data_IF_986832292772
#
_entry.id   IF_986832292772
#
_cell.length_a   1.000
_cell.length_b   1.000
_cell.length_c   1.000
_cell.angle_alpha   90.00
_cell.angle_beta   90.00
_cell.angle_gamma   90.00
#
_symmetry.space_group_name_H-M   'P 1'
#
loop_
_entity.id
_entity.type
_entity.pdbx_description
1 polymer ?
#
# COMPACT_ATOMS: atom_id res chain seq x y z
N UNK A 1 95.71 28.23 9.98
CA UNK A 1 94.76 27.72 8.59
C UNK A 1 94.23 26.44 9.07
N UNK A 2 92.65 26.12 9.49
CA UNK A 2 91.83 25.45 8.48
C UNK A 2 90.38 25.63 9.47
N UNK A 3 89.55 26.43 8.94
CA UNK A 3 88.14 26.45 9.58
C UNK A 3 87.32 25.04 9.22
N UNK A 4 86.71 24.46 9.96
CA UNK A 4 85.32 24.16 9.93
C UNK A 4 83.96 24.00 10.69
N UNK A 5 82.72 24.64 10.72
CA UNK A 5 81.71 25.16 11.52
C UNK A 5 80.78 23.67 11.87
N UNK A 6 80.75 22.89 12.50
CA UNK A 6 80.30 22.17 13.07
C UNK A 6 79.08 22.59 14.26
N UNK A 7 78.50 23.80 13.81
CA UNK A 7 76.97 23.97 15.09
C UNK A 7 75.93 24.65 13.83
N UNK A 8 74.48 24.38 14.28
CA UNK A 8 73.72 25.09 13.57
C UNK A 8 73.55 24.06 11.92
N UNK A 9 72.26 23.30 12.26
CA UNK A 9 71.06 23.73 11.82
C UNK A 9 69.93 22.21 12.82
N UNK A 10 69.18 22.94 13.11
CA UNK A 10 67.98 21.98 13.65
C UNK A 10 67.03 22.56 12.65
N UNK A 11 66.66 21.24 11.68
CA UNK A 11 65.52 21.54 10.47
C UNK A 11 64.57 20.29 10.65
N UNK A 12 63.93 20.01 11.29
CA UNK A 12 61.83 19.79 10.60
C UNK A 12 61.86 18.75 9.82
N UNK A 13 61.34 18.05 10.44
CA UNK A 13 60.36 16.70 9.78
C UNK A 13 59.64 17.72 8.32
N UNK A 14 59.38 17.39 7.54
CA UNK A 14 57.85 17.28 6.44
C UNK A 14 57.77 15.53 6.67
N UNK A 15 56.95 15.31 7.49
CA UNK A 15 55.75 14.29 7.21
C UNK A 15 54.97 14.61 5.75
N UNK A 16 55.43 13.98 4.85
CA UNK A 16 54.73 14.07 3.44
C UNK A 16 53.23 13.16 3.22
N UNK A 17 52.20 13.52 3.83
CA UNK A 17 50.52 13.83 3.36
C UNK A 17 50.34 13.41 2.48
N UNK A 18 50.30 12.46 0.93
CA UNK A 18 49.70 12.31 0.04
C UNK A 18 47.72 12.06 0.10
N UNK A 19 47.36 13.79 0.48
CA UNK A 19 45.80 13.64 0.79
C UNK A 19 45.02 15.09 -0.02
N UNK A 20 45.44 15.30 -1.45
CA UNK A 20 44.81 16.23 -2.04
C UNK A 20 44.29 15.75 -3.39
N UNK A 21 44.58 14.63 -4.26
CA UNK A 21 44.38 14.66 -5.52
C UNK A 21 43.93 13.83 -6.03
N UNK A 22 42.57 13.52 -5.31
CA UNK A 22 40.91 12.97 -5.68
C UNK A 22 39.76 13.98 -5.70
N UNK A 23 40.37 14.82 -5.12
CA UNK A 23 38.68 15.61 -5.15
C UNK A 23 38.40 16.27 -6.67
N UNK A 24 39.58 16.82 -7.09
CA UNK A 24 39.51 17.58 -8.59
C UNK A 24 39.01 16.94 -9.71
N UNK A 25 39.94 15.41 -9.91
CA UNK A 25 39.42 14.57 -11.38
C UNK A 25 37.88 14.22 -11.08
N UNK A 26 36.54 14.01 -9.56
CA UNK A 26 35.75 13.59 -9.85
C UNK A 26 34.72 14.66 -9.94
N UNK A 27 34.99 16.07 -10.14
CA UNK A 27 34.51 17.11 -10.17
C UNK A 27 34.63 17.48 -12.10
N UNK A 28 35.12 17.65 -12.61
CA UNK A 28 35.77 17.75 -14.01
C UNK A 28 34.72 16.34 -14.61
N UNK A 29 34.42 15.39 -14.42
CA UNK A 29 34.07 14.08 -14.61
C UNK A 29 32.41 14.58 -14.35
N UNK A 30 32.20 15.23 -13.33
CA UNK A 30 30.23 15.44 -13.39
C UNK A 30 30.32 16.02 -14.11
N UNK A 31 31.08 18.08 -14.33
CA UNK A 31 30.40 18.86 -14.89
C UNK A 31 30.68 18.32 -16.38
N UNK A 32 31.26 17.38 -17.22
CA UNK A 32 31.31 17.30 -18.55
C UNK A 32 29.68 16.18 -18.58
N UNK A 33 29.81 15.33 -17.88
CA UNK A 33 28.03 14.56 -18.08
C UNK A 33 27.08 15.29 -17.95
N UNK A 34 26.81 16.57 -17.29
CA UNK A 34 25.76 17.24 -16.94
C UNK A 34 25.78 18.35 -18.35
N UNK A 35 26.48 18.57 -19.25
CA UNK A 35 26.73 19.01 -19.90
C UNK A 35 26.16 18.52 -20.89
N UNK A 36 26.20 17.51 -21.31
CA UNK A 36 26.06 16.21 -22.19
C UNK A 36 24.80 15.85 -22.29
N UNK A 37 23.95 15.84 -20.80
CA UNK A 37 22.50 15.33 -21.07
C UNK A 37 21.90 16.79 -21.14
N UNK A 38 21.81 17.78 -20.91
CA UNK A 38 20.65 19.11 -21.77
C UNK A 38 20.68 18.59 -23.11
N UNK A 39 21.86 18.56 -23.56
CA UNK A 39 21.33 18.56 -25.27
C UNK A 39 20.86 17.64 -25.77
N UNK A 40 20.53 16.30 -24.94
CA UNK A 40 19.83 15.59 -25.65
C UNK A 40 17.70 15.56 -25.40
N UNK A 41 17.57 16.71 -24.65
CA UNK A 41 15.98 16.86 -23.79
C UNK A 41 15.53 17.56 -25.14
N UNK A 42 15.76 18.06 -25.70
CA UNK A 42 15.01 19.32 -27.01
C UNK A 42 14.85 18.40 -28.05
N UNK A 43 14.58 16.88 -28.08
CA UNK A 43 14.25 16.59 -29.54
C UNK A 43 12.68 15.90 -29.13
N UNK A 44 12.73 15.69 -28.23
CA UNK A 44 11.08 15.02 -27.62
C UNK A 44 9.99 15.27 -27.25
N UNK A 45 9.95 17.13 -27.85
CA UNK A 45 8.44 17.81 -27.28
C UNK A 45 7.97 17.87 -28.81
N UNK A 46 8.05 16.94 -29.70
CA UNK A 46 7.34 17.79 -31.06
C UNK A 46 6.08 16.95 -31.55
N UNK A 47 5.10 16.27 -30.24
CA UNK A 47 3.75 16.27 -31.08
C UNK A 47 2.69 16.52 -29.90
N UNK A 48 2.58 17.18 -29.59
CA UNK A 48 1.40 17.70 -28.75
C UNK A 48 0.81 19.11 -28.84
N UNK A 49 1.43 19.83 -29.73
CA UNK A 49 0.61 21.03 -30.23
C UNK A 49 0.38 20.89 -31.28
N UNK A 50 -0.64 19.99 -32.03
CA UNK A 50 -1.09 20.39 -33.07
C UNK A 50 -2.44 19.92 -33.57
N UNK A 51 -3.71 20.66 -33.61
CA UNK A 51 -4.73 20.21 -33.66
C UNK A 51 -5.62 20.86 -32.47
N UNK A 52 -6.03 21.61 -32.12
CA UNK A 52 -7.16 22.16 -31.24
C UNK A 52 -7.74 23.52 -31.17
N UNK A 53 -8.22 23.51 -32.06
CA UNK A 53 -9.50 24.73 -32.68
C UNK A 53 -10.39 25.73 -31.10
N UNK A 54 -10.21 26.78 -31.00
CA UNK A 54 -11.02 27.71 -30.02
C UNK A 54 -12.28 27.52 -30.72
N UNK A 55 -13.02 26.81 -29.62
CA UNK A 55 -15.02 26.93 -30.14
C UNK A 55 -15.18 27.86 -28.89
N UNK A 56 -16.12 28.73 -29.76
CA UNK A 56 -16.65 29.34 -28.90
C UNK A 56 -17.46 29.40 -27.78
N UNK A 57 -17.58 29.99 -26.68
CA UNK A 57 -18.20 29.64 -25.45
C UNK A 57 -19.39 30.26 -25.77
N UNK A 58 -20.39 29.04 -25.64
CA UNK A 58 -21.98 29.77 -25.47
C UNK A 58 -22.62 30.02 -24.20
N UNK A 59 -22.37 31.07 -24.12
CA UNK A 59 -23.07 32.11 -23.27
C UNK A 59 -25.00 31.20 -23.00
N UNK A 60 -24.60 30.68 -21.45
CA UNK A 60 -25.89 30.02 -20.70
C UNK A 60 -26.13 31.88 -19.90
N UNK A 61 -27.72 32.04 -20.13
CA UNK A 61 -28.35 32.86 -19.45
C UNK A 61 -28.55 32.56 -18.07
N UNK A 62 -28.92 33.29 -17.26
CA UNK A 62 -29.54 32.81 -15.88
C UNK A 62 -30.70 32.22 -15.78
N UNK A 63 -31.45 30.97 -16.06
CA UNK A 63 -32.09 30.36 -15.46
C UNK A 63 -32.58 29.91 -14.52
N UNK A 64 -33.89 30.10 -14.35
CA UNK A 64 -34.43 30.17 -12.68
C UNK A 64 -34.02 28.44 -12.31
N UNK A 65 -33.84 28.42 -11.13
CA UNK A 65 -33.89 27.57 -10.29
C UNK A 65 -35.15 26.71 -9.99
N UNK A 66 -36.17 26.23 -10.51
CA UNK A 66 -37.45 25.47 -10.39
C UNK A 66 -36.77 24.20 -9.75
N UNK A 67 -36.73 24.27 -8.48
CA UNK A 67 -36.97 23.06 -7.89
C UNK A 67 -38.07 21.44 -8.31
N UNK A 68 -37.90 20.76 -9.00
CA UNK A 68 -38.71 19.69 -9.01
C UNK A 68 -38.42 18.82 -8.24
N UNK A 69 -38.98 18.56 -7.19
CA UNK A 69 -39.27 17.17 -6.32
C UNK A 69 -38.94 15.88 -7.48
N UNK A 70 -37.71 15.29 -6.95
CA UNK A 70 -37.14 13.90 -7.28
C UNK A 70 -38.97 13.07 -6.50
N UNK A 71 -39.46 12.28 -7.23
CA UNK A 71 -40.29 11.68 -6.93
C UNK A 71 -39.50 10.09 -6.33
N UNK A 72 -39.81 9.45 -5.26
CA UNK A 72 -39.34 8.38 -4.28
C UNK A 72 -39.59 7.08 -5.77
N UNK A 73 -38.55 6.60 -6.17
CA UNK A 73 -38.54 5.68 -7.34
C UNK A 73 -39.01 4.83 -6.60
N UNK A 74 -40.12 3.55 -6.90
CA UNK A 74 -39.99 2.55 -6.07
C UNK A 74 -39.32 1.54 -6.08
N UNK A 75 -39.37 0.69 -4.92
CA UNK A 75 -38.98 -0.42 -4.66
C UNK A 75 -39.35 -1.75 -5.49
N UNK A 76 -37.82 -1.75 -5.56
CA UNK A 76 -37.67 -3.33 -6.55
C UNK A 76 -38.49 -4.49 -5.75
N UNK A 77 -38.92 -5.82 -6.30
CA UNK A 77 -39.57 -6.37 -5.29
C UNK A 77 -38.24 -7.83 -5.41
N UNK A 78 -38.08 -7.84 -3.43
CA UNK A 78 -37.48 -8.76 -2.94
C UNK A 78 -38.16 -10.10 -3.27
N UNK A 79 -38.01 -11.08 -3.91
CA UNK A 79 -38.16 -11.88 -4.06
C UNK A 79 -38.30 -12.87 -2.70
N UNK A 80 -39.38 -13.61 -2.51
CA UNK A 80 -39.25 -14.65 -1.88
C UNK A 80 -38.56 -15.55 -2.01
N UNK A 81 -37.59 -15.88 -1.14
CA UNK A 81 -37.07 -17.41 -1.15
C UNK A 81 -37.66 -18.38 -0.34
N UNK A 82 -38.21 -19.18 -0.64
CA UNK A 82 -38.99 -19.83 -0.19
C UNK A 82 -37.84 -21.13 -0.07
N UNK A 83 -37.23 -21.39 1.41
CA UNK A 83 -36.17 -22.37 1.48
C UNK A 83 -37.60 -23.77 1.97
N UNK A 84 -37.74 -24.73 0.32
CA UNK A 84 -38.05 -25.92 1.05
C UNK A 84 -37.14 -27.20 1.34
N UNK A 85 -37.67 -27.29 2.87
CA UNK A 85 -36.89 -28.71 3.11
C UNK A 85 -37.31 -29.85 2.68
N UNK A 86 -35.56 -30.60 1.76
CA UNK A 86 -35.74 -31.83 1.61
C UNK A 86 -35.70 -32.60 2.33
N UNK A 87 -36.14 -33.58 2.51
CA UNK A 87 -36.63 -34.98 3.20
C UNK A 87 -35.17 -35.28 3.21
N UNK A 88 -34.74 -36.17 4.60
CA UNK A 88 -33.63 -36.95 4.65
C UNK A 88 -33.83 -38.50 4.04
N UNK A 89 -32.81 -38.98 3.48
CA UNK A 89 -32.24 -40.02 2.96
C UNK A 89 -33.18 -41.45 3.67
N UNK A 90 -33.87 -42.54 3.73
CA UNK A 90 -33.69 -44.00 4.27
C UNK A 90 -32.39 -44.25 4.96
N UNK A 91 -32.49 -44.61 5.53
CA UNK A 91 -31.28 -45.15 5.87
C UNK A 91 -31.09 -46.75 5.88
N UNK A 92 -30.71 -47.58 4.94
CA UNK A 92 -30.83 -48.94 4.36
C UNK A 92 -29.65 -49.25 5.69
N UNK A 93 -30.44 -50.59 6.42
CA UNK A 93 -29.81 -51.01 7.59
C UNK A 93 -28.62 -52.30 6.88
N UNK A 94 -27.55 -52.71 7.14
CA UNK A 94 -26.99 -53.78 6.88
C UNK A 94 -26.04 -54.36 7.75
N UNK A 95 -25.85 -54.56 8.63
CA UNK A 95 -25.36 -55.60 9.35
C UNK A 95 -24.49 -56.55 8.83
N UNK A 96 -22.49 -56.21 9.26
CA UNK A 96 -22.04 -57.77 9.12
C UNK A 96 -20.82 -57.16 10.76
N UNK A 97 -20.93 -57.79 11.49
CA UNK A 97 -19.88 -58.80 12.47
C UNK A 97 -18.55 -58.21 12.96
N UNK A 98 -18.90 -57.77 14.42
CA UNK A 98 -17.68 -58.41 15.12
C UNK A 98 -17.94 -59.04 16.37
N UNK A 99 -17.30 -60.44 16.50
CA UNK A 99 -17.33 -61.08 17.37
C UNK A 99 -15.90 -60.89 18.10
N UNK A 100 -15.96 -60.10 19.22
CA UNK A 100 -15.29 -60.92 20.53
C UNK A 100 -15.49 -60.55 21.60
N UNK A 101 -16.43 -61.14 22.79
CA UNK A 101 -15.94 -61.34 24.11
C UNK A 101 -15.75 -59.92 24.98
N UNK A 102 -16.89 -60.13 25.96
CA UNK A 102 -17.04 -60.19 27.67
C UNK A 102 -16.05 -58.69 28.28
N UNK A 103 -17.24 -58.66 28.76
CA UNK A 103 -17.23 -57.69 30.70
C UNK A 103 -17.33 -56.30 30.82
N UNK A 104 -18.66 -56.26 31.73
CA UNK A 104 -18.95 -55.49 33.08
C UNK A 104 -18.84 -53.71 33.07
N UNK A 105 -20.13 -53.64 33.07
CA UNK A 105 -20.76 -51.95 33.72
C UNK A 105 -19.86 -50.94 33.78
N UNK A 106 -20.60 -49.75 33.01
CA UNK A 106 -20.06 -48.66 33.43
C UNK A 106 -21.63 -48.11 33.48
N UNK A 107 -22.36 -47.29 34.08
CA UNK A 107 -23.30 -46.44 33.95
C UNK A 107 -23.81 -45.48 32.72
N UNK A 108 -24.36 -45.72 31.92
CA UNK A 108 -24.73 -45.03 30.40
C UNK A 108 -25.23 -43.48 31.41
N UNK A 109 -24.34 -42.56 31.65
CA UNK A 109 -24.50 -41.00 31.22
C UNK A 109 -25.26 -41.09 29.89
N UNK A 110 -26.66 -40.19 29.55
CA UNK A 110 -26.73 -40.44 28.20
C UNK A 110 -25.63 -39.07 27.58
N UNK A 111 -24.68 -39.45 26.90
CA UNK A 111 -23.63 -38.18 26.12
C UNK A 111 -24.33 -37.89 25.07
N UNK A 112 -25.02 -36.63 25.83
CA UNK A 112 -25.61 -35.85 24.56
C UNK A 112 -24.41 -34.70 23.69
N UNK A 113 -24.77 -35.32 22.32
CA UNK A 113 -23.55 -34.86 21.60
C UNK A 113 -24.47 -33.47 21.42
N UNK A 114 -23.28 -32.41 22.24
CA UNK A 114 -23.96 -30.84 22.02
C UNK A 114 -23.55 -30.30 20.52
N UNK A 115 -24.49 -30.43 20.05
CA UNK A 115 -24.57 -29.66 18.65
C UNK A 115 -23.77 -28.05 18.63
N UNK A 116 -22.63 -28.25 17.98
CA UNK A 116 -21.64 -26.74 18.04
C UNK A 116 -22.67 -26.17 17.71
N UNK A 117 -22.91 -24.97 18.03
CA UNK A 117 -23.71 -23.71 17.78
C UNK A 117 -22.72 -23.10 16.94
N UNK A 118 -22.32 -22.52 16.01
CA UNK A 118 -21.93 -22.44 15.29
C UNK A 118 -20.81 -20.71 15.66
N UNK A 119 -19.93 -20.89 16.16
CA UNK A 119 -19.04 -19.56 16.48
C UNK A 119 -19.28 -18.52 15.76
N UNK A 120 -19.89 -17.93 16.06
CA UNK A 120 -20.00 -16.45 15.36
C UNK A 120 -18.92 -16.13 14.83
N UNK A 121 -18.62 -16.15 13.67
CA UNK A 121 -17.14 -15.70 13.47
C UNK A 121 -16.92 -14.37 13.53
N UNK A 122 -15.53 -13.82 14.29
CA UNK A 122 -15.30 -12.84 14.28
C UNK A 122 -15.52 -11.84 13.42
N UNK A 123 -15.57 -11.00 13.01
CA UNK A 123 -15.53 -10.12 11.98
C UNK A 123 -14.20 -9.81 11.47
N UNK A 124 -14.64 -11.26 10.08
CA UNK A 124 -12.81 -10.79 9.07
C UNK A 124 -12.49 -10.00 8.52
N UNK A 125 -11.72 -9.01 9.05
CA UNK A 125 -10.90 -8.13 8.14
C UNK A 125 -11.13 -8.50 6.77
N UNK A 126 -11.80 -7.65 5.55
CA UNK A 126 -11.63 -7.73 4.18
C UNK A 126 -10.56 -6.80 3.66
N UNK A 127 -10.48 -7.09 2.21
CA UNK A 127 -9.42 -6.26 1.25
C UNK A 127 -10.76 -5.13 1.17
N UNK A 128 -11.79 -5.84 1.08
CA UNK A 128 -12.65 -4.80 0.33
C UNK A 128 -13.34 -3.90 1.44
N UNK A 129 -13.27 -3.79 2.60
CA UNK A 129 -13.29 -2.56 3.90
C UNK A 129 -12.00 -1.52 3.80
N UNK A 130 -11.29 -1.64 3.41
CA UNK A 130 -10.24 -0.76 3.50
C UNK A 130 -10.06 -0.04 1.99
N UNK A 131 -10.80 -0.74 1.00
CA UNK A 131 -11.10 0.36 -0.71
C UNK A 131 -11.22 1.44 -0.48
N UNK A 132 -11.03 2.46 -1.27
CA UNK A 132 -11.77 4.10 -0.90
C UNK A 132 -10.54 4.88 -0.82
N UNK A 133 -10.75 6.03 -0.36
CA UNK A 133 -9.93 7.32 -0.35
C UNK A 133 -9.68 7.31 0.96
N UNK A 134 -8.41 7.39 1.55
CA UNK A 134 -7.62 8.19 2.71
C UNK A 134 -7.38 9.46 2.94
N UNK A 135 -6.89 9.75 4.03
CA UNK A 135 -6.46 10.76 4.23
C UNK A 135 -4.59 10.67 5.23
N UNK A 136 -4.00 10.61 4.64
CA UNK A 136 -2.43 10.46 5.14
C UNK A 136 -1.79 11.35 6.14
N UNK A 137 -1.60 11.59 7.31
CA UNK A 137 -0.59 12.17 8.11
C UNK A 137 0.48 11.95 7.85
N UNK A 138 1.69 12.84 7.25
CA UNK A 138 2.92 12.91 6.85
C UNK A 138 3.53 13.05 7.86
N UNK A 139 4.75 12.31 8.25
CA UNK A 139 6.10 13.22 9.55
C UNK A 139 6.35 13.92 8.40
N UNK A 140 6.11 15.17 10.02
CA UNK A 140 6.29 16.82 9.42
C UNK A 140 5.27 17.64 9.51
N UNK A 141 3.86 16.58 9.65
CA UNK A 141 2.83 17.63 9.76
C UNK A 141 1.97 17.96 8.54
N UNK A 142 2.29 17.39 7.36
CA UNK A 142 1.58 17.20 6.05
C UNK A 142 0.45 16.21 6.22
N UNK A 143 -0.42 16.87 5.33
CA UNK A 143 -1.62 15.79 4.85
C UNK A 143 -1.45 15.56 3.34
N UNK A 144 -1.68 14.06 3.01
CA UNK A 144 -1.96 13.98 1.84
C UNK A 144 -3.22 12.86 1.21
N UNK A 145 -3.40 12.66 0.40
CA UNK A 145 -4.40 11.70 -0.30
C UNK A 145 -3.96 10.17 -0.74
N UNK A 146 -4.19 9.17 -0.37
CA UNK A 146 -4.02 7.52 -0.80
C UNK A 146 -5.47 6.98 -1.05
N UNK A 147 -5.20 6.85 -2.16
CA UNK A 147 -6.72 6.10 -2.78
C UNK A 147 -5.98 4.24 -2.56
N UNK A 148 -6.94 3.73 -1.77
CA UNK A 148 -6.89 1.90 -2.30
C UNK A 148 -7.97 1.31 -3.37
N UNK A 149 -7.63 0.99 -4.03
CA UNK A 149 -8.43 0.14 -5.05
C UNK A 149 -8.46 -1.41 -5.78
N UNK A 150 -9.96 -1.96 -5.44
CA UNK A 150 -9.73 -3.54 -5.47
C UNK A 150 -9.26 -3.89 -7.08
N UNK A 151 -9.01 -2.89 -7.90
CA UNK A 151 -8.33 -3.07 -9.35
C UNK A 151 -7.00 -3.98 -9.13
N UNK A 152 -6.85 -5.31 -10.11
CA UNK A 152 -5.71 -5.91 -9.86
C UNK A 152 -4.43 -5.07 -10.40
N UNK A 153 -3.55 -5.31 -9.96
CA UNK A 153 -2.09 -4.67 -10.54
C UNK A 153 -0.98 -5.57 -10.32
N UNK A 154 -0.45 -6.19 -11.21
CA UNK A 154 0.27 -7.85 -11.80
C UNK A 154 -0.31 -8.59 -10.30
N UNK A 155 0.43 -8.35 -9.16
CA UNK A 155 0.32 -9.78 -8.04
C UNK A 155 -0.53 -8.94 -6.80
N UNK A 156 -0.60 -7.66 -6.95
CA UNK A 156 -1.24 -6.82 -5.52
C UNK A 156 -2.25 -6.00 -6.28
N UNK A 157 -3.52 -5.21 -5.35
CA UNK A 157 -3.94 -4.14 -5.89
C UNK A 157 -3.57 -3.03 -5.45
N UNK A 158 -4.35 -2.14 -6.75
CA UNK A 158 -3.94 -0.86 -7.28
C UNK A 158 -3.98 0.48 -5.69
N UNK A 159 -3.09 0.78 -5.50
CA UNK A 159 -3.04 2.23 -4.80
C UNK A 159 -2.54 3.77 -5.99
N UNK A 160 -2.98 4.75 -5.58
CA UNK A 160 -2.23 5.74 -6.02
C UNK A 160 -2.44 6.78 -4.72
N UNK A 161 -1.34 7.67 -4.18
CA UNK A 161 -1.15 8.88 -4.03
C UNK A 161 -0.97 10.41 -4.69
N UNK A 162 -1.61 11.34 -3.75
CA UNK A 162 -1.95 12.52 -4.08
C UNK A 162 -1.60 13.31 -3.52
N UNK A 163 -0.59 14.68 -3.30
CA UNK A 163 0.27 15.64 -2.86
C UNK A 163 1.11 15.17 -1.47
N UNK A 164 1.25 14.57 -1.45
CA UNK A 164 2.11 13.69 -0.60
C UNK A 164 3.28 14.32 -1.04
N UNK A 165 4.03 15.10 0.35
CA UNK A 165 5.79 15.37 0.78
C UNK A 165 6.61 14.57 0.72
N UNK A 166 6.24 13.02 1.30
CA UNK A 166 7.06 12.11 1.73
C UNK A 166 7.26 11.27 0.39
N UNK A 167 8.99 10.91 0.12
CA UNK A 167 8.82 10.77 -1.01
C UNK A 167 8.26 9.26 -1.13
N UNK A 168 8.52 8.68 -0.03
CA UNK A 168 8.23 7.14 0.16
C UNK A 168 6.32 7.03 -0.29
N UNK A 169 5.94 8.00 0.61
CA UNK A 169 4.37 7.72 -0.13
C UNK A 169 3.51 8.40 -1.08
N UNK A 170 4.52 9.26 -1.59
CA UNK A 170 4.51 9.86 -3.11
C UNK A 170 4.56 8.96 -4.09
N UNK A 171 5.19 7.90 -4.35
CA UNK A 171 5.51 6.79 -5.01
C UNK A 171 4.78 5.90 -4.92
N UNK A 172 3.52 5.74 -4.02
CA UNK A 172 3.02 4.89 -3.83
C UNK A 172 1.91 4.05 -4.82
N UNK A 173 1.95 2.83 -5.29
CA UNK A 173 1.45 2.72 -6.73
C UNK A 173 0.81 1.33 -6.46
N UNK A 174 1.02 0.33 -5.23
CA UNK A 174 0.20 -1.14 -5.01
C UNK A 174 -0.15 -1.09 -3.34
N UNK A 175 -0.94 -1.60 -3.52
CA UNK A 175 -1.29 -1.90 -1.61
C UNK A 175 -1.56 -3.45 -1.78
N UNK A 176 -1.13 -4.26 -0.80
CA UNK A 176 -1.75 -5.63 -0.15
C UNK A 176 -2.24 -5.29 1.26
N UNK A 177 -2.97 -6.78 1.59
CA UNK A 177 -3.76 -6.96 3.19
C UNK A 177 -3.12 -8.10 3.27
N UNK A 178 -2.23 -8.16 4.61
CA UNK A 178 -1.88 -9.90 4.91
C UNK A 178 -2.42 -9.70 6.57
N UNK A 179 -2.83 -10.64 6.93
CA UNK A 179 -3.77 -10.78 7.76
C UNK A 179 -4.23 -9.46 8.46
N UNK A 180 -3.76 -8.92 9.24
CA UNK A 180 -4.37 -7.41 9.85
C UNK A 180 -3.53 -6.41 9.55
N UNK A 181 -2.43 -6.54 8.41
CA UNK A 181 -1.52 -5.77 8.62
C UNK A 181 -1.83 -5.31 6.93
N UNK A 182 -1.77 -4.19 6.42
CA UNK A 182 -2.06 -3.29 4.87
C UNK A 182 -0.44 -2.96 4.64
N UNK A 183 -0.09 -3.67 3.75
CA UNK A 183 1.13 -3.14 3.01
C UNK A 183 1.58 -2.30 1.74
N UNK A 184 1.76 -1.09 1.81
CA UNK A 184 1.84 -0.19 0.48
C UNK A 184 3.09 0.12 0.14
N UNK A 185 2.84 -0.19 -1.47
CA UNK A 185 4.39 -0.77 -2.49
C UNK A 185 4.51 0.26 -3.23
N UNK A 186 5.51 1.08 -3.47
CA UNK A 186 6.27 1.99 -4.33
C UNK A 186 6.11 0.87 -5.54
N UNK A 187 6.56 1.79 -6.94
CA UNK A 187 7.02 1.52 -8.50
C UNK A 187 8.08 0.88 -8.26
N UNK A 188 8.64 -0.29 -8.53
CA UNK A 188 9.77 -1.18 -8.22
C UNK A 188 9.35 -1.99 -7.51
N UNK A 189 7.99 -2.40 -6.62
CA UNK A 189 7.69 -3.20 -5.73
C UNK A 189 8.69 -3.52 -4.35
N UNK A 190 8.99 -2.53 -3.74
CA UNK A 190 9.58 -1.79 -2.54
C UNK A 190 8.84 -1.78 -1.62
N UNK A 191 8.77 -2.20 -0.45
CA UNK A 191 7.68 -1.50 0.53
C UNK A 191 7.97 0.08 1.28
N UNK A 192 6.33 0.38 0.79
CA UNK A 192 6.13 1.98 1.24
C UNK A 192 6.64 2.24 2.92
N UNK A 193 5.60 1.69 3.40
CA UNK A 193 4.76 1.35 4.39
C UNK A 193 4.31 0.17 5.21
N UNK A 194 4.29 -0.29 6.16
CA UNK A 194 3.29 -1.14 6.54
C UNK A 194 2.37 -0.06 7.85
N UNK A 195 0.72 -0.64 7.24
CA UNK A 195 0.17 -0.04 8.09
C UNK A 195 -0.96 -1.37 9.02
N UNK A 196 -0.85 -0.88 10.43
CA UNK A 196 -2.18 -2.01 11.00
C UNK A 196 -3.49 -1.25 10.61
N UNK A 197 -4.23 -2.73 9.82
CA UNK A 197 -5.57 -2.75 10.04
C UNK A 197 -6.11 -2.45 10.60
N UNK A 198 -6.83 -0.97 10.75
CA UNK A 198 -8.59 -0.73 11.55
C UNK A 198 -9.20 -0.82 10.65
N UNK A 199 -10.99 -1.09 10.42
CA UNK A 199 -12.12 -0.30 10.02
C UNK A 199 -12.03 1.24 10.35
N UNK A 200 -12.11 2.12 9.55
CA UNK A 200 -11.80 3.77 9.29
C UNK A 200 -10.38 4.58 9.92
N UNK A 201 -9.40 3.75 10.35
CA UNK A 201 -8.01 4.59 10.65
C UNK A 201 -6.92 2.87 10.30
N UNK A 202 -6.06 3.87 9.91
CA UNK A 202 -4.76 2.51 9.66
C UNK A 202 -3.55 3.54 9.81
N UNK A 203 -2.34 2.58 11.11
CA UNK A 203 -1.67 3.00 11.69
C UNK A 203 -0.42 2.78 10.98
N UNK A 204 0.78 3.30 10.94
CA UNK A 204 2.11 2.40 11.45
C UNK A 204 3.38 2.95 10.80
N UNK A 205 4.26 2.54 10.13
CA UNK A 205 5.53 3.25 9.86
C UNK A 205 5.83 2.81 8.31
N UNK A 206 6.49 3.74 7.89
CA UNK A 206 7.32 4.07 6.65
C UNK A 206 8.73 2.98 6.92
N UNK A 207 8.90 2.33 6.03
CA UNK A 207 9.45 1.36 5.80
C UNK A 207 11.24 1.35 5.73
N UNK A 208 11.25 2.83 4.87
CA UNK A 208 12.45 3.40 4.75
C UNK A 208 13.43 4.30 6.02
N UNK A 209 12.36 4.96 6.57
CA UNK A 209 12.48 6.30 7.60
C UNK A 209 12.22 5.81 9.46
N UNK A 210 11.36 4.66 8.77
CA UNK A 210 10.73 4.12 10.27
C UNK A 210 10.04 5.51 10.87
N UNK A 211 9.49 6.37 10.17
CA UNK A 211 8.26 7.56 10.68
C UNK A 211 7.25 7.15 10.81
N UNK A 212 6.68 7.50 11.86
CA UNK A 212 5.20 7.35 12.31
C UNK A 212 4.15 7.82 10.78
N UNK A 213 3.04 7.37 10.56
CA UNK A 213 2.12 7.30 9.60
C UNK A 213 0.88 6.97 9.98
N UNK A 214 -0.30 7.67 9.49
CA UNK A 214 -1.66 7.42 10.20
C UNK A 214 -2.10 7.83 9.00
N UNK A 215 -3.45 6.89 8.32
CA UNK A 215 -4.53 7.59 7.30
C UNK A 215 -5.44 7.29 8.31
N UNK A 216 -6.42 8.54 7.61
CA UNK A 216 -8.21 8.14 8.18
C UNK A 216 -8.99 8.58 7.26
N UNK A 217 -10.12 8.16 7.35
CA UNK A 217 -10.95 8.03 6.13
C UNK A 217 -12.09 9.80 6.70
#
# INVERSE_FOLDING_TARGET
>A
MNLDPRREIRALEPRMDPMTSQKATRLVLRTTVIAASVLALAACQSSRFAGGSPQPAVAASPGIITTTPLEPGLAAPTGVVEAEPLAPPPLDSTQIVATDQIVSDVPTSPQVAAIQTPTQAAPRVSRTTFVGTWRASEPGGGSCRVTLSSTPSLDLYRASSAGCQNEDLGRVSAWDLRGDQIYLYRQGGAVAARLSASPGSMSGALSRSGAPVALAR
#
